data_IF_459994427064
#
_entry.id   IF_459994427064
#
_cell.length_a   1.000
_cell.length_b   1.000
_cell.length_c   1.000
_cell.angle_alpha   90.00
_cell.angle_beta   90.00
_cell.angle_gamma   90.00
#
_symmetry.space_group_name_H-M   'P 1'
#
loop_
_entity.id
_entity.type
_entity.pdbx_description
1 polymer ?
#
# COMPACT_ATOMS: atom_id res chain seq x y z
N UNK A 1 62.49 36.97 15.44
CA UNK A 1 62.25 36.28 15.14
C UNK A 1 60.81 36.34 14.73
N UNK A 2 59.86 37.15 13.78
CA UNK A 2 58.97 37.51 13.06
C UNK A 2 58.05 36.03 12.75
N UNK A 3 56.72 35.97 13.37
CA UNK A 3 55.48 34.63 12.90
C UNK A 3 55.34 35.33 11.63
N UNK A 4 54.96 34.68 10.57
CA UNK A 4 54.51 35.11 8.98
C UNK A 4 52.71 35.28 9.23
N UNK A 5 52.18 36.27 8.77
CA UNK A 5 51.01 36.34 9.24
C UNK A 5 50.34 35.27 8.05
N UNK A 6 49.34 34.83 8.04
CA UNK A 6 48.22 33.67 6.85
C UNK A 6 47.16 34.61 6.32
N UNK A 7 47.79 35.63 5.33
CA UNK A 7 46.07 35.73 4.36
C UNK A 7 44.97 34.69 4.46
N UNK A 8 43.97 35.97 4.71
CA UNK A 8 42.41 35.33 4.47
C UNK A 8 42.30 34.71 2.98
N UNK A 9 41.16 33.24 2.92
CA UNK A 9 41.29 32.70 1.55
C UNK A 9 40.07 33.61 1.42
N UNK A 10 39.73 33.70 0.03
CA UNK A 10 38.44 34.66 -0.25
C UNK A 10 37.11 33.97 -0.63
N UNK A 11 36.26 33.94 0.24
CA UNK A 11 35.17 33.16 0.39
C UNK A 11 34.37 32.94 -0.99
N UNK A 12 34.07 31.32 -1.48
CA UNK A 12 34.02 31.65 -2.91
C UNK A 12 32.27 32.11 -3.24
N UNK A 13 31.74 32.42 -4.08
CA UNK A 13 30.43 33.27 -4.35
C UNK A 13 29.85 32.01 -5.02
N UNK A 14 28.66 31.52 -3.71
CA UNK A 14 27.69 30.23 -4.38
C UNK A 14 26.61 31.45 -4.80
N UNK A 15 27.08 31.96 -6.21
CA UNK A 15 25.80 32.29 -7.41
C UNK A 15 24.86 31.07 -7.85
N UNK A 16 24.28 30.45 -7.42
CA UNK A 16 23.70 29.52 -8.11
C UNK A 16 23.38 30.40 -10.21
N UNK A 17 23.88 29.42 -11.01
CA UNK A 17 23.78 29.77 -12.43
C UNK A 17 22.41 30.14 -12.30
N UNK A 18 21.93 31.34 -13.15
CA UNK A 18 20.51 31.65 -13.40
C UNK A 18 20.42 31.01 -14.18
N UNK A 19 18.61 30.31 -13.66
CA UNK A 19 17.86 29.54 -14.93
C UNK A 19 17.73 30.36 -15.48
N UNK A 20 17.66 30.14 -16.87
CA UNK A 20 17.53 30.90 -17.94
C UNK A 20 15.77 31.07 -18.10
N UNK A 21 15.49 32.25 -18.76
CA UNK A 21 14.29 32.40 -19.03
C UNK A 21 13.62 30.93 -19.96
N UNK A 22 14.29 30.99 -20.94
CA UNK A 22 14.31 29.52 -21.80
C UNK A 22 13.05 28.30 -21.31
N UNK A 23 13.86 28.00 -20.04
CA UNK A 23 13.71 26.93 -19.52
C UNK A 23 12.47 27.14 -18.44
N UNK A 24 12.23 28.24 -17.80
CA UNK A 24 10.90 28.52 -17.54
C UNK A 24 9.70 28.50 -18.56
N UNK A 25 9.83 29.32 -19.14
CA UNK A 25 8.71 28.88 -20.74
C UNK A 25 9.00 27.74 -20.99
N UNK A 26 9.58 26.75 -21.26
CA UNK A 26 10.03 25.89 -21.37
C UNK A 26 8.76 24.65 -20.90
N UNK A 27 9.37 24.75 -19.38
CA UNK A 27 8.67 23.97 -18.07
C UNK A 27 7.22 24.29 -18.24
N UNK A 28 6.91 25.92 -18.49
CA UNK A 28 5.59 26.06 -18.26
C UNK A 28 4.59 26.02 -19.55
N UNK A 29 5.34 25.79 -20.68
CA UNK A 29 4.80 25.35 -22.21
C UNK A 29 4.44 23.76 -21.86
N UNK A 30 5.56 22.96 -21.03
CA UNK A 30 5.39 21.59 -21.32
C UNK A 30 3.66 21.41 -20.11
N UNK A 31 3.42 21.77 -19.18
CA UNK A 31 2.53 22.23 -17.94
C UNK A 31 1.47 22.25 -18.56
N UNK A 32 1.07 23.31 -19.50
CA UNK A 32 -0.16 23.61 -20.64
C UNK A 32 -0.33 22.80 -21.03
N UNK A 33 0.93 21.50 -21.96
CA UNK A 33 0.22 20.62 -23.21
C UNK A 33 -0.17 19.00 -22.15
N UNK A 34 0.22 19.47 -20.92
CA UNK A 34 -0.15 18.19 -20.28
C UNK A 34 -1.67 18.48 -19.56
N UNK A 35 -1.98 19.33 -19.48
CA UNK A 35 -3.42 19.61 -18.87
C UNK A 35 -4.16 19.53 -20.13
N UNK A 36 -3.53 19.92 -21.19
CA UNK A 36 -4.94 19.56 -22.09
C UNK A 36 -4.71 18.52 -23.05
N UNK A 37 -3.89 17.50 -22.69
CA UNK A 37 -3.47 16.04 -23.53
C UNK A 37 -3.11 14.80 -22.49
N UNK A 38 -3.49 15.15 -20.72
CA UNK A 38 -3.19 14.48 -19.62
C UNK A 38 -3.70 13.03 -19.73
N UNK A 39 -5.14 13.29 -20.07
CA UNK A 39 -5.72 12.03 -19.97
C UNK A 39 -5.55 10.62 -20.38
N UNK A 40 -4.96 11.20 -22.07
CA UNK A 40 -4.60 10.15 -23.46
C UNK A 40 -2.58 9.82 -23.15
N UNK A 41 -2.36 10.59 -22.64
CA UNK A 41 -1.03 10.53 -22.56
C UNK A 41 -0.38 9.93 -21.04
N UNK A 42 -1.59 10.00 -20.31
CA UNK A 42 -1.56 8.96 -19.02
C UNK A 42 -1.43 7.89 -19.13
N UNK A 43 -2.61 7.31 -20.09
CA UNK A 43 -3.05 5.97 -20.22
C UNK A 43 -2.32 4.87 -20.76
N UNK A 44 -1.46 5.99 -21.93
CA UNK A 44 0.47 5.32 -22.37
C UNK A 44 1.32 5.50 -21.61
N UNK A 45 1.35 6.29 -20.90
CA UNK A 45 2.65 5.91 -20.03
C UNK A 45 2.60 4.99 -18.84
N UNK A 46 1.11 5.13 -18.37
CA UNK A 46 0.60 4.02 -17.46
C UNK A 46 1.04 2.33 -17.77
N UNK A 47 0.94 1.94 -19.39
CA UNK A 47 0.87 0.91 -20.19
C UNK A 47 1.98 0.84 -20.15
N UNK A 48 3.14 1.61 -20.26
CA UNK A 48 4.67 1.05 -20.34
C UNK A 48 5.33 1.36 -18.81
N UNK A 49 5.30 1.94 -17.76
CA UNK A 49 5.80 2.28 -16.77
C UNK A 49 5.37 0.66 -15.36
N UNK A 50 3.97 0.87 -15.84
CA UNK A 50 3.18 -0.02 -14.61
C UNK A 50 4.33 -1.53 -14.83
N UNK A 51 5.10 -2.35 -15.66
CA UNK A 51 5.75 -3.17 -15.48
C UNK A 51 7.29 -3.05 -14.97
N UNK A 52 7.56 -2.26 -15.77
CA UNK A 52 8.92 -1.23 -15.40
C UNK A 52 8.76 -1.11 -13.40
N UNK A 53 7.98 -0.85 -12.78
CA UNK A 53 7.87 -0.56 -11.60
C UNK A 53 7.52 -1.96 -11.03
N UNK A 54 7.20 -2.54 -11.03
CA UNK A 54 6.85 -4.02 -10.65
C UNK A 54 8.64 -4.81 -10.43
N UNK A 55 9.26 -4.37 -10.77
CA UNK A 55 10.70 -4.79 -11.06
C UNK A 55 11.57 -3.57 -10.10
N UNK A 56 11.42 -2.32 -9.80
CA UNK A 56 11.95 -1.07 -9.49
C UNK A 56 12.37 -1.54 -8.10
N UNK A 57 13.49 -2.43 -7.62
CA UNK A 57 13.70 -1.97 -6.03
C UNK A 57 13.89 -0.99 -5.23
N UNK A 58 14.47 -0.13 -6.24
CA UNK A 58 15.16 1.10 -5.95
C UNK A 58 14.06 2.31 -5.14
N UNK A 59 12.61 2.25 -6.26
CA UNK A 59 11.65 2.95 -6.08
C UNK A 59 11.92 4.33 -6.42
N UNK A 60 12.90 4.53 -7.43
CA UNK A 60 13.11 5.77 -8.22
C UNK A 60 11.72 6.05 -9.31
N UNK A 61 11.31 4.94 -9.91
CA UNK A 61 10.13 5.17 -10.61
C UNK A 61 8.61 5.50 -10.08
N UNK A 62 8.74 5.22 -8.77
CA UNK A 62 7.46 6.36 -8.28
C UNK A 62 8.03 7.90 -7.72
N UNK A 63 8.59 8.33 -8.50
CA UNK A 63 9.31 9.71 -8.55
C UNK A 63 8.61 10.49 -9.64
N UNK A 64 8.02 9.88 -10.82
CA UNK A 64 7.67 10.06 -12.16
C UNK A 64 6.17 10.43 -12.08
N UNK A 65 5.47 11.14 -12.49
CA UNK A 65 4.25 11.62 -12.87
C UNK A 65 3.12 10.61 -13.53
N UNK A 66 2.20 10.33 -12.52
CA UNK A 66 1.35 9.32 -12.84
C UNK A 66 0.33 8.82 -11.92
N UNK A 67 -0.38 7.74 -12.45
CA UNK A 67 -1.44 7.05 -11.35
C UNK A 67 -0.40 5.37 -11.17
N UNK A 68 0.56 5.48 -10.46
CA UNK A 68 1.28 4.44 -10.26
C UNK A 68 1.42 4.21 -8.87
N UNK A 69 1.51 2.60 -8.74
CA UNK A 69 1.75 2.26 -7.36
C UNK A 69 3.74 3.25 -6.65
N UNK A 70 3.37 3.29 -5.54
CA UNK A 70 4.70 4.07 -5.04
C UNK A 70 4.86 2.96 -3.83
N UNK A 71 5.82 2.14 -3.58
CA UNK A 71 6.41 1.47 -2.78
C UNK A 71 6.84 1.80 -1.43
N UNK A 72 6.52 1.44 -0.48
CA UNK A 72 6.57 1.80 0.91
C UNK A 72 7.48 0.70 1.64
N UNK A 73 8.37 0.59 2.50
CA UNK A 73 8.63 -0.08 3.55
C UNK A 73 9.09 0.06 4.79
N UNK A 74 8.56 -0.26 6.47
CA UNK A 74 9.09 0.14 7.42
C UNK A 74 10.19 -0.56 7.89
N UNK A 75 10.48 -1.93 6.96
CA UNK A 75 11.66 -2.39 7.53
C UNK A 75 12.92 -2.30 6.10
N UNK A 76 13.95 -2.65 6.43
CA UNK A 76 15.12 -2.48 5.50
C UNK A 76 14.58 -3.35 4.12
N UNK A 77 14.14 -3.16 3.28
CA UNK A 77 13.72 -4.30 1.83
C UNK A 77 12.63 -4.73 2.06
N UNK A 78 12.30 -6.07 0.75
CA UNK A 78 11.00 -6.28 0.94
C UNK A 78 11.38 -7.87 1.56
N UNK A 79 10.45 -8.36 2.61
CA UNK A 79 10.78 -9.42 2.82
C UNK A 79 9.98 -10.65 1.98
N UNK A 80 10.47 -11.73 1.68
CA UNK A 80 10.32 -12.70 1.27
C UNK A 80 9.95 -14.28 1.59
N UNK A 81 9.17 -15.10 1.20
CA UNK A 81 8.91 -15.88 1.04
C UNK A 81 8.36 -16.68 -0.27
N UNK A 82 8.58 -17.84 -0.17
CA UNK A 82 8.37 -18.96 -1.34
C UNK A 82 6.89 -18.98 -1.09
N UNK A 83 6.17 -19.36 -2.12
CA UNK A 83 4.47 -19.83 -2.51
C UNK A 83 4.59 -21.13 -1.49
N UNK A 84 5.38 -22.18 -1.39
CA UNK A 84 5.24 -23.54 -0.75
C UNK A 84 5.59 -23.25 1.00
N UNK A 85 6.19 -22.40 1.28
CA UNK A 85 6.83 -21.88 2.45
C UNK A 85 5.61 -21.03 3.23
N UNK A 86 4.86 -20.61 1.99
CA UNK A 86 3.68 -19.29 2.85
C UNK A 86 2.68 -20.06 3.36
N UNK A 87 2.27 -19.11 4.83
CA UNK A 87 0.97 -19.54 5.75
C UNK A 87 0.38 -18.73 5.87
N UNK A 88 -1.27 -18.48 6.10
CA UNK A 88 -1.54 -17.67 6.18
C UNK A 88 -2.32 -18.19 8.00
N UNK A 89 -2.17 -17.65 9.18
CA UNK A 89 -2.94 -18.35 10.55
C UNK A 89 -4.19 -17.38 10.63
N UNK A 90 -5.18 -18.21 11.27
CA UNK A 90 -6.52 -17.06 11.53
C UNK A 90 -6.98 -17.92 12.85
N UNK A 91 -6.42 -17.27 14.23
CA UNK A 91 -6.77 -17.69 15.40
C UNK A 91 -7.19 -16.80 16.60
N UNK A 92 -7.22 -16.50 17.77
CA UNK A 92 -7.65 -16.19 18.56
C UNK A 92 -8.82 -16.26 19.35
N UNK A 93 -10.13 -15.54 19.05
CA UNK A 93 -11.20 -16.18 19.62
C UNK A 93 -12.17 -16.36 18.48
N UNK A 94 -11.81 -17.86 17.91
CA UNK A 94 -12.46 -18.44 17.24
C UNK A 94 -12.84 -19.48 17.77
N UNK A 95 -13.56 -20.76 17.04
CA UNK A 95 -13.75 -21.79 17.22
C UNK A 95 -12.90 -23.07 16.84
N UNK A 96 -12.09 -22.60 15.42
CA UNK A 96 -11.33 -23.34 14.73
C UNK A 96 -10.24 -22.29 14.20
N UNK A 97 -9.01 -22.67 14.97
CA UNK A 97 -7.82 -22.28 14.40
C UNK A 97 -7.69 -22.70 12.77
N UNK A 98 -7.25 -21.90 11.75
CA UNK A 98 -6.78 -21.73 10.49
C UNK A 98 -5.16 -21.78 10.37
N UNK A 99 -5.09 -22.49 9.59
CA UNK A 99 -3.52 -22.73 8.82
C UNK A 99 -3.46 -22.87 7.51
N UNK A 100 -3.21 -21.76 6.85
CA UNK A 100 -3.91 -21.91 5.13
C UNK A 100 -2.25 -22.06 4.24
N UNK A 101 -2.17 -22.36 3.06
CA UNK A 101 -1.34 -22.66 2.59
C UNK A 101 -2.00 -21.34 1.45
N UNK A 102 -0.97 -21.14 0.63
CA UNK A 102 -1.00 -20.26 -0.66
C UNK A 102 -2.17 -20.75 -1.72
N UNK A 103 -2.27 -22.31 -1.84
CA UNK A 103 -3.22 -22.94 -2.63
C UNK A 103 -4.74 -23.43 -1.80
N UNK A 104 -4.58 -23.51 -0.45
CA UNK A 104 -5.68 -23.15 -0.36
C UNK A 104 -6.73 -22.06 0.24
N UNK A 105 -5.94 -20.88 -0.07
CA UNK A 105 -6.54 -19.58 -0.23
C UNK A 105 -7.14 -19.66 -2.31
N UNK A 106 -6.23 -20.26 -3.32
CA UNK A 106 -7.11 -20.10 -4.21
C UNK A 106 -7.73 -21.16 -4.56
N UNK A 107 -8.14 -22.51 -3.75
CA UNK A 107 -9.06 -22.96 -3.67
C UNK A 107 -10.34 -22.69 -3.37
N UNK A 108 -10.45 -22.09 -2.25
CA UNK A 108 -11.53 -21.15 -1.94
C UNK A 108 -12.19 -20.29 -3.45
N UNK A 109 -13.62 -20.08 -2.63
CA UNK A 109 -14.29 -19.09 -4.16
C UNK A 109 -13.73 -17.72 -3.58
N UNK A 110 -13.08 -17.22 -5.16
CA UNK A 110 -12.60 -15.70 -5.83
C UNK A 110 -13.30 -14.76 -5.39
N UNK A 111 -12.68 -13.80 -5.00
CA UNK A 111 -13.75 -12.38 -4.58
C UNK A 111 -12.78 -11.37 -5.72
N UNK A 112 -13.11 -11.02 -6.93
CA UNK A 112 -12.65 -9.83 -7.62
C UNK A 112 -13.05 -8.46 -7.44
N UNK A 113 -12.47 -7.68 -7.46
CA UNK A 113 -12.48 -5.90 -6.98
C UNK A 113 -11.97 -5.37 -8.26
N UNK A 114 -12.89 -4.77 -8.48
CA UNK A 114 -11.81 -3.62 -9.90
C UNK A 114 -12.34 -2.17 -9.05
N UNK A 115 -11.49 -1.52 -8.25
CA UNK A 115 -11.07 -0.87 -7.53
C UNK A 115 -9.88 0.07 -7.01
N UNK A 116 -9.73 1.64 -6.75
CA UNK A 116 -8.64 2.38 -6.54
C UNK A 116 -7.95 1.63 -5.61
N UNK A 117 -6.39 2.18 -5.26
CA UNK A 117 -5.67 2.11 -4.32
C UNK A 117 -5.66 3.79 -4.00
N UNK A 118 -5.68 4.04 -2.56
CA UNK A 118 -5.64 5.48 -2.45
C UNK A 118 -4.42 5.28 -1.11
N UNK A 119 -3.28 5.79 -1.50
CA UNK A 119 -2.57 6.10 -0.46
C UNK A 119 -2.63 7.62 0.94
N UNK A 120 -2.56 7.77 2.05
CA UNK A 120 -2.62 8.94 2.87
C UNK A 120 -1.73 9.49 2.29
N UNK A 121 -0.90 9.64 1.60
CA UNK A 121 -0.06 10.76 0.60
C UNK A 121 -0.39 11.44 0.19
N UNK A 122 -1.51 11.22 -0.80
CA UNK A 122 -1.86 11.47 -1.82
C UNK A 122 -1.80 11.37 -3.16
N UNK A 123 -1.46 10.10 -3.13
CA UNK A 123 -1.23 9.43 -4.39
C UNK A 123 -2.17 8.20 -4.41
N UNK A 124 -2.62 7.90 -6.07
CA UNK A 124 -3.95 6.88 -5.84
C UNK A 124 -4.13 6.51 -7.52
N UNK A 125 -3.90 4.82 -7.39
CA UNK A 125 -3.85 3.99 -8.73
C UNK A 125 -5.44 3.99 -8.65
N UNK A 126 -6.11 4.28 -9.89
CA UNK A 126 -7.48 3.68 -9.98
C UNK A 126 -7.68 2.67 -10.72
N UNK A 127 -8.85 2.03 -10.84
CA UNK A 127 -9.15 0.70 -11.72
C UNK A 127 -8.36 -0.59 -11.55
N UNK A 128 -7.57 -0.73 -10.68
CA UNK A 128 -6.76 -1.88 -9.94
C UNK A 128 -7.85 -2.91 -9.98
N UNK A 129 -7.35 -3.88 -10.70
CA UNK A 129 -8.00 -5.77 -10.57
C UNK A 129 -7.48 -6.03 -9.82
N UNK A 130 -8.22 -6.51 -8.12
CA UNK A 130 -7.80 -7.03 -7.54
C UNK A 130 -8.45 -8.84 -7.27
N UNK A 131 -7.70 -9.80 -7.17
CA UNK A 131 -8.19 -11.16 -6.90
C UNK A 131 -7.93 -11.75 -5.84
N UNK A 132 -8.64 -12.52 -4.79
CA UNK A 132 -8.27 -12.82 -3.38
C UNK A 132 -9.80 -13.52 -2.65
N UNK A 133 -9.81 -13.78 -1.53
CA UNK A 133 -10.42 -14.72 -0.68
C UNK A 133 -11.28 -13.29 -0.22
N UNK A 134 -12.81 -13.30 0.25
CA UNK A 134 -13.72 -12.37 1.16
C UNK A 134 -13.16 -12.92 2.49
N UNK A 135 -12.51 -11.57 3.50
CA UNK A 135 -12.34 -12.01 4.67
C UNK A 135 -13.40 -12.54 5.59
N UNK A 136 -14.74 -12.17 5.43
CA UNK A 136 -15.99 -12.89 5.44
C UNK A 136 -15.75 -14.00 5.87
N UNK A 137 -15.35 -14.76 4.70
CA UNK A 137 -15.28 -16.37 4.45
C UNK A 137 -13.95 -16.89 5.18
N UNK A 138 -13.19 -16.37 5.83
CA UNK A 138 -12.21 -17.00 6.65
C UNK A 138 -12.51 -17.21 7.92
N UNK A 139 -13.65 -15.54 8.70
CA UNK A 139 -13.84 -15.87 9.46
C UNK A 139 -15.24 -16.46 10.03
N UNK A 140 -15.95 -16.69 8.91
CA UNK A 140 -17.04 -17.56 9.09
C UNK A 140 -16.30 -19.03 9.00
N UNK A 141 -15.40 -19.75 8.13
CA UNK A 141 -14.75 -21.07 8.58
C UNK A 141 -14.13 -21.18 9.64
N UNK A 142 -13.38 -20.27 10.25
CA UNK A 142 -12.29 -19.67 11.43
C UNK A 142 -14.25 -20.11 12.78
N UNK A 143 -15.17 -20.02 12.70
CA UNK A 143 -16.04 -19.50 14.04
C UNK A 143 -15.70 -18.66 15.04
N UNK A 144 -16.20 -17.51 14.41
CA UNK A 144 -16.27 -16.17 15.40
C UNK A 144 -16.75 -16.05 16.96
N UNK A 145 -16.24 -16.28 17.63
CA UNK A 145 -16.51 -16.04 19.09
C UNK A 145 -17.64 -14.78 18.92
N UNK A 146 -18.69 -15.10 20.11
CA UNK A 146 -19.21 -13.96 20.33
C UNK A 146 -18.98 -12.80 20.65
N UNK A 147 -17.82 -13.35 21.56
CA UNK A 147 -17.13 -12.07 22.32
C UNK A 147 -16.23 -10.82 21.63
N UNK A 148 -15.62 -11.56 20.14
CA UNK A 148 -14.80 -11.00 19.18
C UNK A 148 -15.21 -9.68 18.65
N UNK A 149 -14.77 -8.70 18.73
CA UNK A 149 -15.14 -7.33 18.40
C UNK A 149 -13.99 -6.89 16.76
N UNK A 150 -13.28 -7.30 16.56
CA UNK A 150 -12.31 -6.43 15.99
C UNK A 150 -11.29 -7.80 15.51
N UNK A 151 -9.93 -7.43 14.58
CA UNK A 151 -9.42 -8.40 13.84
C UNK A 151 -7.81 -7.75 13.94
N UNK A 152 -6.68 -8.44 14.44
CA UNK A 152 -5.34 -7.50 14.61
C UNK A 152 -4.64 -8.30 13.01
N UNK A 153 -3.71 -7.81 12.26
CA UNK A 153 -3.26 -8.25 11.25
C UNK A 153 -1.72 -8.06 11.61
N UNK A 154 -1.26 -9.11 11.32
CA UNK A 154 0.31 -9.59 10.88
C UNK A 154 0.86 -9.61 9.70
N UNK A 155 1.93 -8.80 9.90
CA UNK A 155 3.15 -8.80 8.57
C UNK A 155 3.77 -10.18 8.65
N UNK A 156 4.58 -10.79 8.04
CA UNK A 156 5.73 -11.19 8.17
C UNK A 156 6.71 -10.39 7.92
N UNK A 157 7.01 -9.60 7.97
CA UNK A 157 8.33 -8.40 8.02
C UNK A 157 8.51 -8.08 9.57
N UNK A 158 7.80 -8.53 10.30
CA UNK A 158 7.69 -8.85 11.92
C UNK A 158 7.54 -7.40 12.88
N UNK A 159 7.15 -6.13 11.64
CA UNK A 159 7.13 -5.22 12.55
C UNK A 159 5.73 -4.40 12.08
N UNK A 160 5.39 -4.81 10.49
CA UNK A 160 3.62 -4.18 10.49
C UNK A 160 2.86 -4.98 11.16
N UNK A 161 1.53 -3.72 11.66
CA UNK A 161 0.62 -4.24 12.20
C UNK A 161 -0.56 -3.48 11.83
N UNK A 162 -1.72 -4.38 12.07
CA UNK A 162 -2.86 -3.34 11.53
C UNK A 162 -4.20 -4.17 12.09
N UNK A 163 -5.27 -2.95 12.48
CA UNK A 163 -6.34 -3.72 12.93
C UNK A 163 -7.65 -3.25 12.20
N UNK A 164 -8.70 -3.94 12.25
CA UNK A 164 -10.63 -3.60 11.66
C UNK A 164 -11.04 -3.71 12.54
N UNK A 165 -12.19 -3.21 12.81
CA UNK A 165 -13.26 -3.84 13.82
C UNK A 165 -13.62 -4.78 13.02
N UNK A 166 -14.68 -6.25 13.37
CA UNK A 166 -15.78 -7.02 12.68
C UNK A 166 -16.71 -6.81 11.72
N UNK A 167 -16.68 -5.61 11.82
CA UNK A 167 -17.93 -4.62 11.26
C UNK A 167 -17.08 -4.54 9.45
N UNK A 168 -16.10 -3.74 9.70
CA UNK A 168 -15.33 -3.74 9.06
C UNK A 168 -14.93 -4.72 8.35
N UNK A 169 -14.55 -5.07 8.44
CA UNK A 169 -13.48 -7.14 8.31
C UNK A 169 -14.72 -7.44 7.58
N UNK A 170 -15.98 -8.05 7.65
CA UNK A 170 -17.06 -8.17 7.26
C UNK A 170 -17.67 -7.71 5.68
N UNK A 171 -17.03 -6.74 5.54
CA UNK A 171 -17.72 -6.36 4.47
C UNK A 171 -17.44 -6.87 3.16
N UNK A 172 -18.06 -6.75 2.21
CA UNK A 172 -17.93 -7.34 0.83
C UNK A 172 -17.07 -6.71 -0.01
N UNK A 173 -15.93 -5.91 0.08
CA UNK A 173 -14.94 -5.10 -0.37
C UNK A 173 -13.28 -5.18 0.31
N UNK A 174 -14.02 -6.08 1.43
CA UNK A 174 -12.39 -6.27 2.05
C UNK A 174 -11.83 -7.47 1.78
N UNK A 175 -11.16 -7.72 1.17
CA UNK A 175 -9.90 -9.39 0.90
C UNK A 175 -8.59 -9.69 1.09
N UNK A 176 -8.64 -10.87 1.15
CA UNK A 176 -7.33 -11.35 1.27
C UNK A 176 -6.99 -11.54 -0.04
N UNK A 177 -5.98 -10.64 -0.67
CA UNK A 177 -5.51 -10.80 -1.77
C UNK A 177 -4.57 -11.58 -2.52
N UNK A 178 -4.28 -12.05 -3.47
CA UNK A 178 -2.94 -12.95 -3.60
C UNK A 178 -2.61 -12.84 -5.11
N UNK A 179 -3.72 -11.79 -5.80
CA UNK A 179 -3.07 -11.39 -7.34
C UNK A 179 -3.92 -10.06 -7.62
N UNK A 180 -3.46 -9.32 -7.80
CA UNK A 180 -3.28 -7.91 -8.80
C UNK A 180 -3.29 -7.91 -10.45
N UNK A 181 -3.82 -7.18 -11.31
CA UNK A 181 -3.99 -6.69 -12.58
C UNK A 181 -3.60 -8.41 -13.31
N UNK A 182 -4.55 -9.66 -12.67
CA UNK A 182 -4.36 -10.89 -13.36
C UNK A 182 -2.73 -11.97 -13.20
N UNK A 183 -2.10 -10.63 -12.66
CA UNK A 183 -0.92 -11.55 -11.78
C UNK A 183 -0.32 -12.21 -10.53
N UNK A 184 0.10 -12.81 -10.31
CA UNK A 184 0.51 -12.72 -8.29
C UNK A 184 0.96 -11.68 -8.22
N UNK A 185 0.70 -11.45 -6.81
CA UNK A 185 1.12 -10.53 -5.93
C UNK A 185 2.86 -10.44 -5.90
N UNK A 186 3.43 -9.14 -6.81
CA UNK A 186 4.79 -8.96 -5.97
C UNK A 186 5.10 -8.77 -4.80
N UNK A 187 6.63 -9.00 -4.73
CA UNK A 187 7.07 -8.70 -3.19
C UNK A 187 6.89 -7.58 -2.97
N UNK A 188 7.11 -6.40 -3.83
CA UNK A 188 6.60 -4.74 -3.34
C UNK A 188 5.47 -4.71 -3.53
N UNK A 189 4.19 -5.48 -4.09
CA UNK A 189 3.30 -5.32 -4.00
C UNK A 189 2.64 -5.55 -2.58
N UNK A 190 3.61 -6.42 -1.58
CA UNK A 190 2.73 -7.20 -0.40
C UNK A 190 2.74 -8.80 -0.65
N UNK A 191 3.37 -9.41 -1.89
CA UNK A 191 2.93 -10.89 -1.59
C UNK A 191 3.58 -11.90 -1.66
N UNK A 192 3.36 -13.18 -1.13
CA UNK A 192 2.41 -13.60 -2.09
C UNK A 192 0.98 -13.05 -1.75
N UNK A 193 0.41 -13.11 -0.38
CA UNK A 193 -0.71 -12.31 0.03
C UNK A 193 -1.01 -11.06 0.95
N UNK A 194 -1.71 -10.27 0.36
CA UNK A 194 -1.81 -9.33 1.56
C UNK A 194 -3.66 -8.97 2.02
N UNK A 195 -3.77 -8.18 2.34
CA UNK A 195 -5.00 -7.50 2.66
C UNK A 195 -4.84 -6.38 2.01
N UNK A 196 -6.65 -6.75 1.53
CA UNK A 196 -7.04 -5.34 0.35
C UNK A 196 -8.21 -4.74 1.40
N UNK A 197 -8.35 -3.56 1.41
CA UNK A 197 -9.56 -2.72 2.42
C UNK A 197 -9.78 -1.74 1.03
N UNK A 198 -10.89 -1.82 0.32
CA UNK A 198 -11.10 -1.17 -0.69
C UNK A 198 -11.22 0.33 -0.37
N UNK A 199 -12.15 0.61 0.36
CA UNK A 199 -13.09 2.28 0.85
C UNK A 199 -11.60 2.66 1.58
N UNK A 200 -10.43 2.07 2.55
CA UNK A 200 -10.22 3.12 3.49
C UNK A 200 -8.27 3.21 2.70
N UNK A 201 -8.00 4.04 3.24
CA UNK A 201 -6.63 4.22 2.79
C UNK A 201 -5.26 2.98 2.95
N UNK A 202 -4.65 3.33 2.19
CA UNK A 202 -3.50 2.06 1.57
C UNK A 202 -2.66 1.04 3.30
N UNK A 203 -2.83 1.97 3.99
CA UNK A 203 -1.66 1.76 5.28
C UNK A 203 -2.96 0.48 5.98
N UNK A 204 -4.07 0.49 6.04
CA UNK A 204 -5.42 -0.63 6.30
C UNK A 204 -4.82 -2.04 5.53
N UNK A 205 -4.64 -1.77 4.38
CA UNK A 205 -4.20 -2.88 3.13
C UNK A 205 -3.17 -3.60 3.42
N UNK A 206 -2.52 -3.80 4.88
CA UNK A 206 -1.58 -4.26 5.24
C UNK A 206 -0.63 -5.61 4.32
N UNK A 207 0.55 -5.45 3.90
CA UNK A 207 1.73 -6.00 2.97
C UNK A 207 1.65 -7.35 3.69
N UNK A 208 2.24 -8.64 2.99
CA UNK A 208 2.96 -9.48 3.27
C UNK A 208 2.33 -10.17 4.80
N UNK A 209 0.74 -10.28 4.30
CA UNK A 209 -0.28 -11.00 5.55
C UNK A 209 0.03 -12.53 6.28
N UNK A 210 0.88 -12.63 7.03
CA UNK A 210 0.64 -13.98 7.99
C UNK A 210 -0.10 -14.10 9.08
N UNK A 211 -0.31 -13.59 9.66
CA UNK A 211 -1.57 -13.83 10.33
C UNK A 211 -2.83 -12.78 10.92
N UNK A 212 -3.82 -13.15 10.80
CA UNK A 212 -5.37 -12.76 11.73
C UNK A 212 -5.52 -13.19 12.73
N UNK A 213 -5.50 -12.06 13.61
CA UNK A 213 -5.77 -12.51 15.21
C UNK A 213 -7.33 -11.80 15.33
N UNK A 214 -8.28 -12.95 16.22
CA UNK A 214 -9.79 -12.12 16.16
C UNK A 214 -9.51 -12.04 17.76
N UNK A 215 -9.82 -10.83 17.86
CA UNK A 215 -9.95 -10.09 19.21
C UNK A 215 -10.96 -9.33 20.05
N UNK A 216 -10.77 -8.56 20.69
CA UNK A 216 -11.89 -8.12 21.89
C UNK A 216 -12.37 -6.89 21.43
N UNK A 217 -10.99 -6.28 21.37
CA UNK A 217 -10.85 -4.55 20.95
C UNK A 217 -9.79 -4.50 19.85
N UNK A 218 -10.12 -3.16 19.36
CA UNK A 218 -9.55 -2.94 18.11
C UNK A 218 -8.00 -2.63 18.92
N UNK A 219 -7.25 -2.63 18.55
CA UNK A 219 -5.60 -1.95 18.93
C UNK A 219 -4.85 -1.42 17.72
N UNK A 220 -4.34 0.07 17.67
CA UNK A 220 -3.41 0.60 17.13
C UNK A 220 -2.75 -0.23 16.04
N UNK A 221 -2.57 -0.08 14.77
CA UNK A 221 -1.56 -0.54 13.70
C UNK A 221 -0.61 0.08 13.89
N UNK A 222 0.67 0.07 13.03
CA UNK A 222 1.58 0.53 13.17
C UNK A 222 1.45 2.03 12.91
N UNK A 223 1.29 2.53 11.65
CA UNK A 223 1.32 4.05 11.53
C UNK A 223 0.16 4.90 12.71
N UNK A 224 -0.99 3.98 13.01
CA UNK A 224 -1.76 4.40 13.74
C UNK A 224 -0.74 4.86 15.38
N UNK A 225 0.41 3.86 15.74
CA UNK A 225 1.01 3.69 16.96
C UNK A 225 2.16 5.48 16.75
N UNK A 226 3.13 5.08 15.58
CA UNK A 226 3.96 5.63 15.04
C UNK A 226 3.85 6.80 14.48
N UNK A 227 2.78 6.92 13.25
CA UNK A 227 2.23 8.06 12.37
C UNK A 227 1.27 8.80 13.07
N UNK A 228 0.76 8.72 14.24
CA UNK A 228 -0.69 9.35 14.76
C UNK A 228 -1.89 9.38 13.68
N UNK A 229 -1.98 8.02 12.29
CA UNK A 229 -2.53 8.52 11.69
C UNK A 229 -3.64 8.15 11.74
N UNK A 230 -5.21 8.26 11.97
CA UNK A 230 -6.36 7.78 11.76
C UNK A 230 -6.73 5.94 12.17
N UNK A 231 -7.57 5.50 13.33
CA UNK A 231 -7.84 4.13 13.15
C UNK A 231 -9.02 3.76 12.21
N UNK A 232 -10.10 5.48 12.11
CA UNK A 232 -10.92 5.04 10.80
C UNK A 232 -10.40 5.31 9.56
N UNK A 233 -9.73 4.89 8.78
CA UNK A 233 -9.08 5.44 8.00
C UNK A 233 -10.10 5.50 6.45
N UNK A 234 -11.04 5.77 6.56
CA UNK A 234 -11.82 5.93 5.24
C UNK A 234 -11.09 7.06 4.45
N UNK A 235 -11.63 6.69 3.05
CA UNK A 235 -11.35 7.73 2.07
C UNK A 235 -12.65 8.21 2.10
N UNK A 236 -12.40 9.93 1.43
CA UNK A 236 -13.46 11.01 0.73
C UNK A 236 -14.16 11.65 2.23
N UNK A 237 -14.92 12.53 1.99
CA UNK A 237 -15.19 14.08 2.77
C UNK A 237 -15.77 13.19 4.04
N UNK A 238 -16.66 12.10 3.98
CA UNK A 238 -17.27 11.21 5.04
C UNK A 238 -16.52 10.44 5.74
N UNK A 239 -15.20 10.41 5.83
CA UNK A 239 -14.28 9.52 5.66
C UNK A 239 -14.73 8.16 5.16
N UNK A 240 -14.91 8.67 3.72
CA UNK A 240 -15.15 7.20 2.43
C UNK A 240 -16.27 6.19 2.72
N UNK A 241 -17.24 6.47 4.24
CA UNK A 241 -18.16 5.35 4.33
C UNK A 241 -19.25 5.29 3.32
N UNK A 242 -19.55 6.83 2.34
CA UNK A 242 -20.82 6.76 1.72
C UNK A 242 -19.76 6.59 0.10
N UNK A 243 -18.51 6.97 0.32
CA UNK A 243 -17.73 7.23 -0.86
C UNK A 243 -17.51 5.67 -1.78
N UNK A 244 -17.78 5.40 -2.80
CA UNK A 244 -17.03 4.39 -2.88
C UNK A 244 -16.33 4.34 -3.61
N UNK A 245 -14.95 3.62 -3.55
CA UNK A 245 -13.58 3.95 -3.65
C UNK A 245 -13.07 3.41 -5.14
N UNK A 246 -14.16 4.20 -5.93
CA UNK A 246 -14.24 4.12 -7.72
C UNK A 246 -12.72 4.66 -8.10
#
# INVERSE_FOLDING_TARGET
MAMPETEPTPAGDDRGAPVGRRVVLGLLGLGAIGVVTGSSIQGGLDAVLTPVQQIDPTGLTGLLPGAYFRYYTVTDGYPSVTDSAYRLVVDGLVDRRLDLTLDDLQLLPPRELVRAFQCVTGWRVPGVRWKGVLLSNLLDQAGVQPRAKALRFRSFDGVYTESLTLDEARRDDVIVAYSLDDRPLSQAHGGPVRLYVAPMYGYKSIKWLSAIDVVSSVEPGYWETVGNYDVEAWVGRSNGRNDPAT
#
